data_IF_530331944163
#
_entry.id   IF_530331944163
#
_cell.length_a   1.000
_cell.length_b   1.000
_cell.length_c   1.000
_cell.angle_alpha   90.00
_cell.angle_beta   90.00
_cell.angle_gamma   90.00
#
_symmetry.space_group_name_H-M   'P 1'
#
loop_
_entity.id
_entity.type
_entity.pdbx_description
1 polymer ?
#
# COMPACT_ATOMS: atom_id res chain seq x y z
N UNK A 1 21.76 -24.52 4.91
CA UNK A 1 20.31 -23.32 4.71
C UNK A 1 19.30 -23.87 4.15
N UNK A 2 18.26 -24.20 4.97
CA UNK A 2 17.04 -25.01 4.10
C UNK A 2 16.84 -23.48 3.42
N UNK A 3 16.47 -24.15 1.58
CA UNK A 3 15.60 -22.70 0.92
C UNK A 3 14.05 -22.74 1.31
N UNK A 4 14.00 -23.64 1.71
CA UNK A 4 12.12 -23.89 1.86
C UNK A 4 11.79 -22.77 2.89
N UNK A 5 12.56 -22.42 4.05
CA UNK A 5 12.74 -21.63 5.03
C UNK A 5 12.66 -20.12 4.66
N UNK A 6 11.60 -19.47 4.60
CA UNK A 6 11.99 -17.40 4.64
C UNK A 6 11.63 -16.85 5.78
N UNK A 7 12.49 -16.12 5.81
CA UNK A 7 12.66 -15.44 7.24
C UNK A 7 11.19 -14.65 6.86
N UNK A 8 10.96 -14.06 8.64
CA UNK A 8 9.26 -13.72 8.45
C UNK A 8 9.36 -12.26 7.43
N UNK A 9 11.19 -11.62 7.83
CA UNK A 9 11.26 -10.42 6.62
C UNK A 9 10.73 -10.36 5.47
N UNK A 10 11.19 -11.78 4.75
CA UNK A 10 11.19 -11.47 3.68
C UNK A 10 9.84 -12.20 2.92
N UNK A 11 9.23 -12.91 4.00
CA UNK A 11 7.57 -13.19 4.00
C UNK A 11 6.68 -11.92 3.81
N UNK A 12 7.26 -10.68 4.53
CA UNK A 12 6.36 -9.85 5.13
C UNK A 12 6.62 -9.12 4.16
N UNK A 13 7.70 -8.66 3.19
CA UNK A 13 8.26 -7.71 2.31
C UNK A 13 7.42 -8.34 0.53
N UNK A 14 7.21 -9.52 0.68
CA UNK A 14 6.76 -10.25 -0.13
C UNK A 14 5.09 -9.88 -0.47
N UNK A 15 4.82 -10.12 0.88
CA UNK A 15 2.74 -9.31 0.54
C UNK A 15 3.16 -8.18 0.10
N UNK A 16 4.01 -7.51 0.80
CA UNK A 16 3.68 -6.07 0.52
C UNK A 16 3.93 -5.86 -1.23
N UNK A 17 4.99 -6.42 -1.84
CA UNK A 17 5.39 -5.99 -3.02
C UNK A 17 4.11 -7.16 -3.81
N UNK A 18 3.29 -7.89 -3.29
CA UNK A 18 1.93 -8.57 -3.96
C UNK A 18 0.39 -7.27 -3.75
N UNK A 19 0.48 -6.86 -2.75
CA UNK A 19 -0.21 -5.48 -2.47
C UNK A 19 0.19 -4.67 -3.59
N UNK A 20 1.59 -4.16 -3.74
CA UNK A 20 1.55 -2.85 -4.69
C UNK A 20 1.40 -3.64 -6.53
N UNK A 21 1.14 -5.06 -6.51
CA UNK A 21 1.30 -5.18 -7.94
C UNK A 21 -0.33 -5.27 -8.05
N UNK A 22 -1.27 -6.06 -7.29
CA UNK A 22 -2.50 -5.71 -6.93
C UNK A 22 -3.04 -4.18 -7.10
N UNK A 23 -2.49 -3.75 -6.72
CA UNK A 23 -2.68 -1.46 -6.97
C UNK A 23 -2.42 -1.39 -7.76
N UNK A 24 -1.54 -1.81 -8.71
CA UNK A 24 -1.02 -1.19 -10.03
C UNK A 24 -2.05 -1.86 -11.05
N UNK A 25 -2.71 -3.23 -10.31
CA UNK A 25 -3.68 -3.75 -12.11
C UNK A 25 -5.06 -3.48 -11.35
N UNK A 26 -5.16 -2.19 -10.16
CA UNK A 26 -6.66 -1.77 -9.52
C UNK A 26 -7.50 -2.93 -9.33
N UNK A 27 -6.83 -3.70 -8.62
CA UNK A 27 -7.56 -4.80 -8.25
C UNK A 27 -7.83 -4.42 -6.61
N UNK A 28 -8.69 -4.34 -6.52
CA UNK A 28 -9.08 -4.41 -4.92
C UNK A 28 -9.37 -5.40 -4.42
N UNK A 29 -9.95 -6.17 -4.76
CA UNK A 29 -10.17 -7.79 -4.20
C UNK A 29 -8.94 -8.53 -4.16
N UNK A 30 -7.82 -8.56 -5.01
CA UNK A 30 -6.87 -8.69 -4.57
C UNK A 30 -5.79 -8.31 -3.48
N UNK A 31 -6.02 -6.85 -3.87
CA UNK A 31 -5.34 -6.30 -2.43
C UNK A 31 -6.19 -6.03 -0.81
N UNK A 32 -7.02 -6.65 -0.73
CA UNK A 32 -7.88 -6.90 0.09
C UNK A 32 -7.73 -8.64 0.82
N UNK A 33 -7.27 -9.05 -0.33
CA UNK A 33 -7.29 -10.77 0.35
C UNK A 33 -6.05 -10.77 1.34
N UNK A 34 -4.65 -9.50 0.84
CA UNK A 34 -3.62 -9.83 1.76
C UNK A 34 -3.99 -8.51 2.96
N UNK A 35 -4.82 -7.88 3.02
CA UNK A 35 -5.79 -7.52 4.51
C UNK A 35 -5.86 -8.45 5.52
N UNK A 36 -5.89 -7.96 6.94
CA UNK A 36 -6.77 -9.16 7.65
C UNK A 36 -7.96 -8.31 7.74
N UNK A 37 -8.75 -8.67 8.57
CA UNK A 37 -10.19 -8.45 9.08
C UNK A 37 -10.35 -7.12 9.78
N UNK A 38 -9.57 -6.70 10.64
CA UNK A 38 -9.31 -5.80 10.86
C UNK A 38 -8.46 -4.53 11.09
N UNK A 39 -8.08 -4.55 9.26
CA UNK A 39 -6.67 -3.68 9.19
C UNK A 39 -7.03 -2.27 9.72
N UNK A 40 -5.56 -1.27 9.41
CA UNK A 40 -6.23 -0.02 9.71
C UNK A 40 -5.12 0.67 8.29
N UNK A 41 -5.55 1.56 7.73
CA UNK A 41 -5.34 2.20 6.61
C UNK A 41 -5.27 3.58 7.03
N UNK A 42 -3.78 4.00 7.32
CA UNK A 42 -3.93 5.75 7.55
C UNK A 42 -3.72 6.15 6.26
N UNK A 43 -4.68 7.52 5.89
CA UNK A 43 -4.22 8.10 4.32
C UNK A 43 -3.13 9.05 4.17
N UNK A 44 -2.66 9.68 2.96
CA UNK A 44 -1.80 10.84 3.15
C UNK A 44 -2.71 11.99 3.18
N UNK A 45 -4.45 11.88 2.96
CA UNK A 45 -5.29 13.07 3.22
C UNK A 45 -6.45 12.78 4.30
N UNK A 46 -6.99 13.58 4.19
CA UNK A 46 -6.47 15.60 3.81
C UNK A 46 -5.30 15.80 5.06
N UNK A 47 -4.89 16.71 4.56
CA UNK A 47 -3.38 17.47 5.34
C UNK A 47 -4.22 18.08 6.79
N UNK A 48 -3.47 17.45 7.37
CA UNK A 48 -2.04 17.36 7.88
C UNK A 48 -1.69 15.90 8.22
N UNK A 49 -3.12 15.72 8.35
CA UNK A 49 -3.09 13.76 9.20
C UNK A 49 -3.14 13.05 8.15
N UNK A 50 -4.49 13.68 7.21
CA UNK A 50 -4.90 12.37 7.01
C UNK A 50 -5.66 11.60 7.64
N UNK A 51 -6.79 11.18 7.10
CA UNK A 51 -7.48 10.30 7.45
C UNK A 51 -7.37 8.67 7.89
N UNK A 52 -7.74 8.08 8.62
CA UNK A 52 -7.89 6.34 9.34
C UNK A 52 -9.32 6.10 9.32
N UNK A 53 -8.94 4.91 8.49
CA UNK A 53 -10.30 3.74 7.97
C UNK A 53 -9.47 2.38 8.67
N UNK A 54 -10.48 2.28 8.96
CA UNK A 54 -10.59 0.87 10.19
C UNK A 54 -11.19 -0.38 9.43
N UNK A 55 -11.14 -1.17 9.10
CA UNK A 55 -11.69 -2.29 9.16
C UNK A 55 -11.58 -2.67 7.59
N UNK A 56 -11.46 -4.01 7.57
CA UNK A 56 -11.68 -4.41 5.43
C UNK A 56 -13.12 -3.66 5.16
N UNK A 57 -13.81 -3.86 5.60
CA UNK A 57 -14.95 -2.57 4.98
C UNK A 57 -14.57 -1.60 4.44
N UNK A 58 -14.17 -0.50 5.39
CA UNK A 58 -14.22 0.66 5.27
C UNK A 58 -12.92 0.79 4.08
N UNK A 59 -12.08 0.02 4.45
CA UNK A 59 -10.80 -0.04 3.63
C UNK A 59 -10.88 -0.38 1.65
N UNK A 60 -11.89 -1.32 1.63
CA UNK A 60 -12.16 -1.84 0.46
C UNK A 60 -13.19 -0.89 -0.24
N UNK A 61 -14.12 0.40 0.41
CA UNK A 61 -14.77 0.94 -0.30
C UNK A 61 -13.65 2.35 -0.71
N UNK A 62 -13.34 2.84 0.06
CA UNK A 62 -12.28 3.79 -0.31
C UNK A 62 -11.59 3.37 -1.16
N UNK A 63 -10.99 2.15 -1.36
CA UNK A 63 -10.21 1.62 -2.78
C UNK A 63 -10.86 1.59 -4.17
N UNK A 64 -12.09 1.57 -3.84
CA UNK A 64 -13.11 1.11 -5.26
C UNK A 64 -13.35 2.68 -5.50
N UNK A 65 -13.47 3.94 -4.42
CA UNK A 65 -13.70 4.76 -4.88
C UNK A 65 -12.62 6.08 -5.09
N UNK A 66 -11.22 5.64 -4.79
CA UNK A 66 -9.81 6.10 -5.13
C UNK A 66 -9.97 5.33 -7.11
N UNK A 67 -9.69 4.67 -6.97
CA UNK A 67 -9.21 3.88 -8.53
C UNK A 67 -10.49 4.54 -9.65
N UNK A 68 -11.89 4.57 -8.53
CA UNK A 68 -12.96 5.50 -10.06
C UNK A 68 -12.15 6.68 -10.01
N UNK A 69 -11.90 7.58 -9.17
CA UNK A 69 -11.39 8.84 -9.61
C UNK A 69 -9.90 8.74 -9.87
N UNK A 70 -9.05 7.53 -10.04
CA UNK A 70 -7.70 8.00 -10.21
C UNK A 70 -7.32 7.03 -10.95
N UNK A 71 -8.37 6.80 -12.64
CA UNK A 71 -8.28 5.68 -13.60
C UNK A 71 -6.51 5.17 -14.02
N UNK A 72 -5.82 6.05 -13.52
CA UNK A 72 -4.22 6.15 -13.87
C UNK A 72 -3.19 6.05 -13.14
N UNK A 73 -3.40 5.85 -11.82
CA UNK A 73 -2.97 5.42 -10.85
C UNK A 73 -1.76 4.48 -10.70
N UNK A 74 -0.61 4.64 -10.47
CA UNK A 74 0.73 3.83 -10.49
C UNK A 74 1.39 4.02 -9.42
N UNK A 75 1.99 3.11 -8.79
CA UNK A 75 2.93 3.32 -7.82
C UNK A 75 4.09 2.70 -8.31
N UNK A 76 5.04 3.58 -8.38
CA UNK A 76 6.50 2.78 -8.53
C UNK A 76 7.21 2.55 -7.09
N UNK A 77 7.89 1.25 -6.91
CA UNK A 77 8.63 1.18 -5.40
C UNK A 77 10.16 1.48 -5.90
N UNK A 78 10.39 2.23 -5.34
CA UNK A 78 11.71 2.95 -4.95
C UNK A 78 13.02 2.19 -4.19
N UNK A 79 12.21 1.41 -3.06
CA UNK A 79 13.13 0.79 -2.09
C UNK A 79 11.97 0.80 -1.32
N UNK A 80 12.56 -1.47 -0.77
CA UNK A 80 11.67 -1.83 0.12
C UNK A 80 12.49 -2.96 1.10
N UNK A 81 12.40 -2.48 2.55
CA UNK A 81 12.85 -3.12 3.45
C UNK A 81 12.01 -3.01 4.50
N UNK A 82 12.47 -3.93 5.48
CA UNK A 82 11.83 -4.62 6.79
C UNK A 82 12.50 -5.13 7.92
N UNK A 83 11.95 -5.01 9.50
CA UNK A 83 12.53 -5.12 10.68
C UNK A 83 11.06 -5.63 11.07
N UNK A 84 11.39 -7.21 11.74
CA UNK A 84 10.39 -7.70 12.14
C UNK A 84 8.91 -7.75 11.45
N UNK A 85 7.78 -7.21 12.40
CA UNK A 85 6.74 -7.36 11.55
C UNK A 85 6.35 -5.94 10.68
N UNK A 86 7.73 -4.97 10.70
CA UNK A 86 7.48 -3.46 10.13
C UNK A 86 8.44 -3.64 8.50
N UNK A 87 7.50 -3.44 7.69
CA UNK A 87 7.52 -2.91 6.08
C UNK A 87 7.51 -1.66 5.59
N UNK A 88 9.33 -1.37 5.35
CA UNK A 88 8.91 -0.17 4.65
C UNK A 88 9.09 0.55 3.38
N UNK A 89 8.20 0.81 2.64
CA UNK A 89 8.23 0.69 1.27
C UNK A 89 8.72 2.41 0.73
N UNK A 90 9.70 3.14 -0.13
CA UNK A 90 9.45 4.36 -0.31
C UNK A 90 9.17 4.19 -1.96
N UNK A 91 7.89 5.42 -2.04
CA UNK A 91 7.48 4.91 -3.27
C UNK A 91 7.67 6.35 -4.36
N UNK A 92 6.94 5.98 -5.56
CA UNK A 92 6.68 7.03 -6.52
C UNK A 92 5.07 6.93 -6.67
N UNK A 93 4.35 7.58 -6.55
CA UNK A 93 3.02 7.58 -7.27
C UNK A 93 2.91 8.69 -8.48
N UNK A 94 2.27 8.06 -9.46
CA UNK A 94 2.07 8.57 -10.88
C UNK A 94 0.49 9.08 -11.40
N UNK A 95 0.70 10.20 -11.60
CA UNK A 95 -0.60 10.16 -12.35
C UNK A 95 -0.94 11.04 -13.99
N UNK A 96 -1.88 11.05 -14.24
CA UNK A 96 -1.74 11.31 -15.70
C UNK A 96 -2.36 12.87 -15.42
N UNK A 97 -1.73 14.43 -15.59
CA UNK A 97 -2.83 15.46 -15.57
C UNK A 97 -4.10 15.16 -16.46
N UNK A 98 -4.54 16.65 -16.71
CA UNK A 98 -6.46 16.92 -17.39
C UNK A 98 -5.39 17.29 -18.54
N UNK A 99 -4.03 17.76 -19.13
CA UNK A 99 -3.53 17.79 -20.27
C UNK A 99 -2.70 16.77 -20.71
N UNK A 100 -2.96 15.71 -20.09
CA UNK A 100 -2.12 14.69 -20.85
C UNK A 100 -1.14 14.86 -20.26
N UNK A 101 -0.12 15.51 -19.43
CA UNK A 101 1.39 15.67 -18.95
C UNK A 101 1.34 14.26 -17.76
N UNK A 102 2.08 13.82 -17.01
CA UNK A 102 2.40 13.32 -16.00
C UNK A 102 2.62 13.98 -14.73
N UNK A 103 2.24 13.61 -13.59
CA UNK A 103 2.40 14.37 -12.12
C UNK A 103 3.10 13.73 -11.67
N UNK A 104 3.68 13.90 -10.27
CA UNK A 104 4.64 12.45 -9.25
C UNK A 104 4.04 13.47 -7.57
N UNK A 105 4.03 12.21 -6.75
CA UNK A 105 4.71 12.59 -5.43
C UNK A 105 5.26 11.18 -5.12
N UNK A 106 6.44 11.42 -3.92
CA UNK A 106 6.78 10.44 -3.82
C UNK A 106 6.54 10.46 -1.85
N UNK A 107 6.81 9.34 -1.46
CA UNK A 107 6.35 9.09 -0.02
C UNK A 107 6.97 8.14 0.55
N UNK A 108 6.55 7.48 1.52
CA UNK A 108 6.68 6.20 2.49
C UNK A 108 5.78 5.47 2.95
N UNK A 109 5.27 4.49 2.86
CA UNK A 109 4.22 3.61 3.41
C UNK A 109 5.36 2.66 4.73
N UNK A 110 4.30 2.68 6.14
CA UNK A 110 5.12 1.61 6.78
C UNK A 110 3.53 0.70 7.09
N UNK A 111 4.11 -0.94 6.96
CA UNK A 111 2.90 -1.66 6.82
C UNK A 111 3.27 -2.34 8.23
N UNK A 112 2.44 -3.20 8.69
CA UNK A 112 2.76 -4.13 9.76
C UNK A 112 1.82 -5.87 8.83
N UNK A 113 2.95 -6.40 8.94
CA UNK A 113 2.75 -7.77 8.42
C UNK A 113 2.85 -8.93 9.73
N UNK A 114 1.66 -10.04 9.61
CA UNK A 114 1.69 -10.61 10.92
C UNK A 114 1.04 -11.88 10.05
N UNK A 115 1.81 -13.23 10.22
CA UNK A 115 0.70 -14.23 9.55
C UNK A 115 0.58 -14.06 7.76
N UNK A 116 1.03 -13.55 7.39
CA UNK A 116 1.03 -13.36 6.39
C UNK A 116 -0.34 -12.17 5.39
N UNK A 117 -0.62 -11.34 6.54
CA UNK A 117 -1.81 -10.47 6.17
C UNK A 117 -1.13 -9.14 6.85
N UNK A 118 -1.51 -8.00 5.63
CA UNK A 118 -1.31 -6.88 6.31
C UNK A 118 -2.27 -6.20 7.51
N UNK A 119 -1.42 -5.58 8.57
CA UNK A 119 -2.41 -5.28 9.71
C UNK A 119 -2.59 -3.67 9.85
N UNK A 120 -1.70 -3.25 9.17
CA UNK A 120 -1.47 -1.64 9.23
C UNK A 120 -0.98 -1.17 7.89
N UNK A 121 -1.44 0.09 7.01
CA UNK A 121 -0.72 0.56 6.66
C UNK A 121 -1.04 2.08 6.58
N UNK A 122 0.52 2.87 7.18
CA UNK A 122 0.93 4.26 7.81
C UNK A 122 1.47 4.93 6.47
N UNK A 123 0.51 5.62 5.58
CA UNK A 123 1.10 6.11 4.71
C UNK A 123 1.42 7.98 4.30
N UNK A 124 2.37 8.18 4.23
CA UNK A 124 3.41 9.25 4.66
C UNK A 124 3.90 10.17 3.02
N UNK A 125 3.82 11.05 2.59
CA UNK A 125 3.87 11.79 1.50
C UNK A 125 4.69 13.26 1.70
N UNK A 126 5.56 13.36 0.58
CA UNK A 126 6.91 14.67 0.67
C UNK A 126 5.96 15.44 0.29
N UNK A 127 5.85 16.34 1.31
CA UNK A 127 5.85 17.85 0.95
C UNK A 127 5.69 18.75 0.51
#
# INVERSE_FOLDING_TARGET
MSPIRMSKLESGMRVVLEFNEAFNRHDVAGMMQLMNDDCIFENTEPAPDGAVYAGKEAVTRFWQDFFRESPEAQIEIEEIFGFGERCIMRWKYIWVTMEGGKGHVRGVDIFRVRSGSIREKLSYVKG
#
